data_IF_346859252305
#
_entry.id   IF_346859252305
#
_cell.length_a   1.000
_cell.length_b   1.000
_cell.length_c   1.000
_cell.angle_alpha   90.00
_cell.angle_beta   90.00
_cell.angle_gamma   90.00
#
_symmetry.space_group_name_H-M   'P 1'
#
loop_
_entity.id
_entity.type
_entity.pdbx_description
1 polymer ?
#
# COMPACT_ATOMS: atom_id res chain seq x y z
N UNK A 1 42.36 0.55 -18.47
CA UNK A 1 41.73 -0.51 -17.95
C UNK A 1 40.93 -0.13 -17.04
N UNK A 2 41.86 0.37 -15.51
CA UNK A 2 42.03 0.89 -13.96
C UNK A 2 41.47 2.66 -14.54
N UNK A 3 40.98 3.79 -15.17
CA UNK A 3 39.97 3.90 -15.23
C UNK A 3 38.67 4.00 -15.97
N UNK A 4 38.51 2.91 -16.66
CA UNK A 4 37.28 2.38 -17.97
C UNK A 4 36.59 2.09 -16.33
N UNK A 5 37.04 0.89 -15.42
CA UNK A 5 36.96 0.17 -14.00
C UNK A 5 36.25 1.51 -12.89
N UNK A 6 37.11 2.37 -13.10
CA UNK A 6 36.73 3.58 -12.11
C UNK A 6 35.47 4.54 -12.52
N UNK A 7 34.87 4.61 -13.74
CA UNK A 7 34.19 5.09 -14.40
C UNK A 7 32.81 4.58 -14.36
N UNK A 8 33.14 2.75 -14.07
CA UNK A 8 32.37 1.99 -13.95
C UNK A 8 31.45 1.63 -12.82
N UNK A 9 32.47 1.89 -11.91
CA UNK A 9 32.00 2.42 -10.51
C UNK A 9 31.41 2.95 -9.63
N UNK A 10 31.12 4.55 -10.63
CA UNK A 10 31.13 5.69 -10.26
C UNK A 10 29.40 5.54 -10.87
N UNK A 11 29.25 5.01 -12.15
CA UNK A 11 27.91 5.12 -13.02
C UNK A 11 27.28 3.72 -11.78
N UNK A 12 27.68 2.86 -11.13
CA UNK A 12 26.92 1.42 -10.31
C UNK A 12 26.45 2.38 -9.15
N UNK A 13 27.31 3.29 -8.67
CA UNK A 13 27.01 3.62 -7.44
C UNK A 13 25.75 4.92 -7.54
N UNK A 14 25.62 5.47 -8.60
CA UNK A 14 24.80 6.55 -8.93
C UNK A 14 23.88 5.97 -9.14
N UNK A 15 23.61 5.10 -9.90
CA UNK A 15 22.34 4.10 -9.95
C UNK A 15 21.81 3.58 -8.86
N UNK A 16 22.72 3.14 -8.02
CA UNK A 16 22.34 2.11 -7.05
C UNK A 16 21.38 4.27 -5.74
N UNK A 17 22.01 5.05 -6.18
CA UNK A 17 21.40 6.36 -5.28
C UNK A 17 20.34 6.83 -5.69
N UNK A 18 20.01 6.44 -7.17
CA UNK A 18 18.63 6.60 -8.09
C UNK A 18 17.85 5.95 -7.55
N UNK A 19 18.03 4.59 -7.48
CA UNK A 19 17.33 3.53 -6.95
C UNK A 19 16.23 3.75 -5.59
N UNK A 20 17.45 4.06 -5.22
CA UNK A 20 17.40 4.15 -3.23
C UNK A 20 16.70 4.95 -3.22
N UNK A 21 16.56 6.51 -3.87
CA UNK A 21 15.59 7.70 -4.30
C UNK A 21 14.26 7.76 -4.25
N UNK A 22 14.32 6.88 -5.31
CA UNK A 22 12.94 6.16 -6.22
C UNK A 22 12.11 5.49 -5.69
N UNK A 23 12.35 4.76 -4.54
CA UNK A 23 11.34 4.38 -3.02
C UNK A 23 10.65 5.27 -2.51
N UNK A 24 9.56 5.81 -3.38
CA UNK A 24 8.96 6.91 -2.55
C UNK A 24 7.77 5.64 -1.80
N UNK A 25 7.75 5.27 -1.00
CA UNK A 25 7.04 4.29 0.39
C UNK A 25 6.00 5.81 0.06
N UNK A 26 4.30 5.14 0.04
CA UNK A 26 3.17 5.99 0.42
C UNK A 26 3.26 6.08 2.13
N UNK A 27 3.23 6.92 2.71
CA UNK A 27 2.75 7.41 3.91
C UNK A 27 1.95 6.03 4.54
N UNK A 28 1.19 5.73 4.05
CA UNK A 28 0.03 4.90 4.35
C UNK A 28 0.32 3.09 4.72
N UNK A 29 1.31 2.68 3.91
CA UNK A 29 2.41 1.34 3.81
C UNK A 29 3.54 1.75 4.86
N UNK A 30 3.64 2.70 5.09
CA UNK A 30 5.01 2.97 6.00
C UNK A 30 4.71 2.09 7.70
N UNK A 31 5.39 0.66 8.41
CA UNK A 31 4.63 0.37 9.97
C UNK A 31 4.90 1.26 10.65
N UNK A 32 6.24 1.95 10.58
CA UNK A 32 6.59 2.87 11.76
C UNK A 32 5.42 3.87 11.95
N UNK A 33 4.50 4.15 11.26
CA UNK A 33 3.90 5.60 11.13
C UNK A 33 2.35 5.32 12.04
N UNK A 34 2.22 6.11 12.61
CA UNK A 34 0.46 5.78 13.34
C UNK A 34 -0.36 5.39 12.55
N UNK A 35 -1.16 4.57 13.02
CA UNK A 35 -2.49 4.22 12.50
C UNK A 35 -3.41 5.41 11.84
N UNK A 36 -3.34 6.54 12.60
CA UNK A 36 -4.01 8.06 12.10
C UNK A 36 -3.22 8.64 10.91
N UNK A 37 -2.40 8.55 10.85
CA UNK A 37 -1.36 8.94 9.98
C UNK A 37 -1.23 8.16 8.97
N UNK A 38 -1.46 7.35 9.02
CA UNK A 38 -1.55 6.27 7.53
C UNK A 38 -2.63 5.97 7.29
N UNK A 39 -3.98 6.77 8.10
CA UNK A 39 -4.95 6.63 7.55
C UNK A 39 -5.32 7.61 7.04
N UNK A 40 -5.30 9.14 7.42
CA UNK A 40 -4.88 10.29 6.64
C UNK A 40 -4.34 10.19 5.16
N UNK A 41 -3.43 9.66 5.16
CA UNK A 41 -2.86 9.44 3.80
C UNK A 41 -3.08 8.97 3.01
N UNK A 42 -3.58 7.52 3.37
CA UNK A 42 -5.01 6.81 2.63
C UNK A 42 -5.83 7.31 2.03
N UNK A 43 -6.55 8.01 3.01
CA UNK A 43 -7.95 8.50 2.76
C UNK A 43 -7.75 9.79 1.78
N UNK A 44 -6.49 10.92 1.86
CA UNK A 44 -6.42 11.80 0.95
C UNK A 44 -6.16 10.99 -0.45
N UNK A 45 -5.99 9.85 -0.59
CA UNK A 45 -5.60 8.98 -2.22
C UNK A 45 -6.78 8.98 -2.50
N UNK A 46 -7.99 8.37 -1.91
CA UNK A 46 -9.08 7.88 -2.31
C UNK A 46 -10.33 8.23 -3.07
N UNK A 47 -10.70 7.72 -4.23
CA UNK A 47 -12.05 8.45 -4.39
C UNK A 47 -13.03 8.43 -3.74
N UNK A 48 -14.45 9.27 -3.96
CA UNK A 48 -15.34 8.95 -2.92
C UNK A 48 -15.79 7.49 -3.30
N UNK A 49 -16.17 6.53 -4.41
CA UNK A 49 -16.63 5.66 -4.70
C UNK A 49 -15.88 4.33 -3.88
N UNK A 50 -14.44 4.94 -3.45
CA UNK A 50 -13.75 3.65 -2.67
C UNK A 50 -13.87 3.61 -1.44
N UNK A 51 -13.96 5.44 -1.21
CA UNK A 51 -14.07 5.49 0.31
C UNK A 51 -15.74 4.72 1.25
N UNK A 52 -16.60 5.18 0.00
CA UNK A 52 -17.89 4.24 0.56
C UNK A 52 -17.63 3.09 0.43
N UNK A 53 -17.05 2.42 -0.70
CA UNK A 53 -16.86 1.06 -0.28
C UNK A 53 -16.32 0.77 0.78
N UNK A 54 -15.30 0.82 1.65
CA UNK A 54 -15.10 0.69 2.81
C UNK A 54 -16.22 0.41 3.80
N UNK A 55 -17.25 1.16 3.88
CA UNK A 55 -18.58 1.31 4.53
C UNK A 55 -19.06 0.16 4.34
N UNK A 56 -18.89 -0.57 3.06
CA UNK A 56 -19.67 -2.25 2.91
C UNK A 56 -18.88 -2.81 3.80
N UNK A 57 -19.87 -3.63 5.01
CA UNK A 57 -19.52 -4.65 5.28
C UNK A 57 -20.68 -5.88 5.21
N UNK A 58 -20.23 -6.60 3.48
CA UNK A 58 -20.50 -7.82 3.45
C UNK A 58 -20.30 -8.86 4.22
N UNK A 59 -21.08 -9.52 4.78
CA UNK A 59 -21.13 -9.91 5.87
C UNK A 59 -20.08 -11.71 5.63
N UNK A 60 -20.16 -11.93 4.24
CA UNK A 60 -19.16 -12.73 3.72
C UNK A 60 -19.84 -14.07 3.97
N UNK A 61 -20.52 -14.06 4.40
CA UNK A 61 -21.83 -15.24 4.57
C UNK A 61 -22.87 -15.19 3.33
N UNK A 62 -23.66 -16.29 2.85
CA UNK A 62 -25.00 -16.32 2.73
C UNK A 62 -25.85 -16.21 3.53
N UNK A 63 -26.82 -14.76 3.77
CA UNK A 63 -27.85 -14.79 4.74
C UNK A 63 -28.68 -15.54 5.19
N UNK A 64 -28.17 -16.34 6.41
CA UNK A 64 -28.88 -17.25 6.99
C UNK A 64 -30.17 -17.30 6.63
N UNK A 65 -31.25 -17.88 5.92
CA UNK A 65 -32.36 -17.92 5.90
C UNK A 65 -33.04 -18.74 6.99
N UNK A 66 -34.05 -18.65 7.96
CA UNK A 66 -34.37 -19.29 9.38
C UNK A 66 -35.74 -19.03 8.79
N UNK A 67 -36.13 -20.28 8.91
CA UNK A 67 -37.25 -20.93 8.90
C UNK A 67 -37.77 -21.78 9.85
N UNK A 68 -37.97 -21.34 11.21
CA UNK A 68 -38.72 -21.50 12.58
C UNK A 68 -37.12 -22.12 12.86
N UNK A 69 -36.96 -23.64 13.07
CA UNK A 69 -36.11 -24.21 13.72
C UNK A 69 -34.92 -24.55 12.90
N UNK A 70 -35.02 -24.29 11.70
CA UNK A 70 -34.34 -24.73 10.51
C UNK A 70 -33.43 -23.05 10.36
N UNK A 71 -32.12 -23.39 10.08
CA UNK A 71 -31.07 -22.65 9.48
C UNK A 71 -30.61 -23.03 8.01
N UNK A 72 -30.64 -22.52 6.99
CA UNK A 72 -30.35 -22.72 5.72
C UNK A 72 -29.27 -21.25 4.76
#
# INVERSE_FOLDING_TARGET
MKKITSTLMILLGSCFVLYAAAQNSFKYKSPTLSAEERTYDLLGRMTLEEKVGQLLCPLGWEMYEKKGQEVT
#
